data_IF_609179814466
#
_entry.id   IF_609179814466
#
_cell.length_a   1.000
_cell.length_b   1.000
_cell.length_c   1.000
_cell.angle_alpha   90.00
_cell.angle_beta   90.00
_cell.angle_gamma   90.00
#
_symmetry.space_group_name_H-M   'P 1'
#
loop_
_entity.id
_entity.type
_entity.pdbx_description
1 polymer ?
#
# COMPACT_ATOMS: atom_id res chain seq x y z
N UNK A 1 -26.40 -83.84 -1.20
CA UNK A 1 -27.02 -82.62 -1.74
C UNK A 1 -26.94 -81.19 -0.78
N UNK A 2 -25.37 -80.77 -0.35
CA UNK A 2 -25.36 -79.82 0.51
C UNK A 2 -24.36 -79.13 0.36
N UNK A 3 -23.42 -79.18 -0.55
CA UNK A 3 -22.36 -78.32 -0.90
C UNK A 3 -22.04 -77.34 -1.97
N UNK A 4 -23.35 -76.61 -2.90
CA UNK A 4 -23.32 -76.13 -4.18
C UNK A 4 -23.52 -74.63 -3.35
N UNK A 5 -24.54 -74.61 -2.27
CA UNK A 5 -24.77 -73.15 -1.93
C UNK A 5 -23.48 -72.45 -1.01
N UNK A 6 -22.69 -73.15 -0.92
CA UNK A 6 -21.15 -72.10 -0.38
C UNK A 6 -20.65 -71.44 -1.36
N UNK A 7 -20.76 -71.89 -2.73
CA UNK A 7 -19.74 -71.15 -3.46
C UNK A 7 -20.62 -69.75 -3.49
N UNK A 8 -21.19 -69.76 -4.34
CA UNK A 8 -22.91 -68.85 -4.94
C UNK A 8 -22.60 -67.42 -3.57
N UNK A 9 -22.44 -67.79 -2.13
CA UNK A 9 -22.19 -66.80 -1.38
C UNK A 9 -21.20 -66.04 -0.93
N UNK A 10 -19.99 -66.67 -0.97
CA UNK A 10 -19.02 -65.87 -1.53
C UNK A 10 -18.26 -65.19 -2.66
N UNK A 11 -19.65 -65.62 -4.07
CA UNK A 11 -19.39 -64.76 -4.73
C UNK A 11 -19.80 -63.70 -5.19
N UNK A 12 -20.64 -63.70 -4.48
CA UNK A 12 -21.62 -62.42 -3.76
C UNK A 12 -21.18 -61.32 -3.41
N UNK A 13 -20.53 -62.14 -2.04
CA UNK A 13 -19.47 -60.77 -0.67
C UNK A 13 -18.65 -60.37 -1.65
N UNK A 14 -17.64 -61.41 -2.54
CA UNK A 14 -16.57 -60.70 -3.80
C UNK A 14 -16.70 -59.86 -4.52
N UNK A 15 -17.93 -59.65 -5.17
CA UNK A 15 -18.94 -58.71 -6.33
C UNK A 15 -19.26 -57.51 -5.44
N UNK A 16 -19.95 -57.64 -4.44
CA UNK A 16 -20.17 -56.07 -3.64
C UNK A 16 -18.87 -55.72 -2.92
N UNK A 17 -18.15 -56.09 -2.58
CA UNK A 17 -16.73 -55.44 -2.15
C UNK A 17 -16.01 -54.77 -3.88
N UNK A 18 -16.22 -55.05 -5.01
CA UNK A 18 -16.16 -54.52 -5.91
C UNK A 18 -16.11 -53.10 -6.71
N UNK A 19 -17.32 -52.34 -5.76
CA UNK A 19 -18.09 -51.53 -6.21
C UNK A 19 -17.43 -50.15 -4.82
N UNK A 20 -16.92 -50.56 -4.18
CA UNK A 20 -17.16 -49.35 -3.66
C UNK A 20 -16.40 -48.19 -4.32
N UNK A 21 -16.87 -46.98 -4.41
CA UNK A 21 -16.26 -45.94 -5.19
C UNK A 21 -15.26 -45.92 -4.48
N UNK A 22 -14.24 -44.87 -5.71
CA UNK A 22 -12.37 -44.72 -5.33
C UNK A 22 -12.86 -43.68 -3.81
N UNK A 23 -11.76 -43.79 -3.22
CA UNK A 23 -11.51 -43.46 -2.05
C UNK A 23 -11.76 -41.80 -2.74
N UNK A 24 -12.70 -40.69 -2.36
CA UNK A 24 -12.61 -39.40 -2.69
C UNK A 24 -11.91 -38.97 -1.91
N UNK A 25 -10.86 -38.11 -2.32
CA UNK A 25 -10.38 -37.36 -1.53
C UNK A 25 -10.97 -36.10 -0.99
N UNK A 26 -10.58 -35.63 -0.14
CA UNK A 26 -11.07 -34.24 0.98
C UNK A 26 -11.54 -33.20 -0.04
N UNK A 27 -10.28 -32.90 -0.92
CA UNK A 27 -10.66 -31.73 -1.86
C UNK A 27 -12.01 -32.14 -2.52
N UNK A 28 -12.05 -33.60 -3.25
CA UNK A 28 -13.44 -33.62 -3.84
C UNK A 28 -14.30 -33.54 -3.14
N UNK A 29 -14.47 -33.99 -1.91
CA UNK A 29 -16.03 -33.99 -0.99
C UNK A 29 -15.98 -32.48 -0.78
N UNK A 30 -14.82 -31.90 -0.30
CA UNK A 30 -15.20 -30.48 -0.21
C UNK A 30 -15.45 -29.65 -2.01
N UNK A 31 -15.21 -30.23 -3.04
CA UNK A 31 -15.63 -29.74 -4.09
C UNK A 31 -17.14 -29.74 -4.43
N UNK A 32 -17.47 -31.02 -4.03
CA UNK A 32 -19.16 -31.61 -4.16
C UNK A 32 -20.04 -30.79 -3.24
N UNK A 33 -19.30 -30.62 -1.84
CA UNK A 33 -20.34 -29.65 -0.58
C UNK A 33 -20.20 -28.32 -1.28
N UNK A 34 -19.40 -27.64 -1.85
CA UNK A 34 -19.50 -26.27 -2.32
C UNK A 34 -20.23 -25.98 -3.61
N UNK A 35 -20.77 -27.52 -4.50
CA UNK A 35 -20.93 -27.30 -5.61
C UNK A 35 -20.05 -26.42 -6.53
N UNK A 36 -18.38 -26.86 -6.42
CA UNK A 36 -17.54 -26.17 -7.09
C UNK A 36 -17.07 -27.38 -8.07
N UNK A 37 -16.63 -27.22 -8.95
CA UNK A 37 -15.79 -27.71 -10.18
C UNK A 37 -14.27 -28.79 -9.87
N UNK A 38 -14.38 -30.03 -9.94
CA UNK A 38 -13.19 -30.43 -9.36
C UNK A 38 -12.18 -30.99 -10.88
N UNK A 39 -11.00 -31.28 -10.70
CA UNK A 39 -10.48 -31.59 -11.94
C UNK A 39 -8.68 -31.82 -11.92
N UNK A 40 -9.01 -33.11 -12.01
CA UNK A 40 -7.23 -34.00 -12.07
C UNK A 40 -6.04 -33.16 -11.89
N UNK A 41 -5.90 -32.62 -12.81
CA UNK A 41 -4.87 -31.52 -13.28
C UNK A 41 -5.35 -30.47 -13.95
N UNK A 42 -4.51 -29.40 -14.19
CA UNK A 42 -4.60 -28.36 -14.80
C UNK A 42 -3.12 -27.59 -15.35
N UNK A 43 -2.58 -27.69 -16.34
CA UNK A 43 -1.53 -27.22 -16.86
C UNK A 43 -0.95 -25.84 -16.86
N UNK A 44 -2.34 -24.94 -17.19
CA UNK A 44 -2.33 -23.50 -17.67
C UNK A 44 -2.59 -22.76 -16.67
N UNK A 45 -3.00 -23.13 -15.35
CA UNK A 45 -3.21 -22.62 -14.13
C UNK A 45 -2.07 -21.81 -13.23
N UNK A 46 -1.20 -22.61 -13.55
CA UNK A 46 -0.10 -22.39 -12.80
C UNK A 46 1.17 -21.27 -13.57
N UNK A 47 0.79 -20.81 -14.85
CA UNK A 47 1.39 -20.13 -16.04
C UNK A 47 1.46 -18.62 -15.26
N UNK A 48 0.58 -18.22 -14.48
CA UNK A 48 -0.27 -17.11 -13.98
C UNK A 48 0.91 -17.07 -12.57
N UNK A 49 1.09 -17.80 -11.90
CA UNK A 49 1.63 -17.72 -10.20
C UNK A 49 3.27 -17.46 -10.46
N UNK A 50 3.63 -17.20 -10.04
CA UNK A 50 5.31 -16.96 -10.18
C UNK A 50 6.15 -16.76 -8.91
N UNK A 51 5.21 -16.83 -7.74
CA UNK A 51 5.55 -16.55 -6.56
C UNK A 51 5.49 -17.65 -5.35
N UNK A 52 5.76 -17.60 -3.88
CA UNK A 52 5.59 -18.61 -3.14
C UNK A 52 5.55 -20.25 -3.79
N UNK A 53 4.87 -21.13 -3.34
CA UNK A 53 4.76 -22.62 -3.69
C UNK A 53 4.50 -22.63 -5.35
N UNK A 54 4.31 -21.54 -6.19
CA UNK A 54 4.19 -21.58 -7.48
C UNK A 54 5.16 -21.72 -8.19
N UNK A 55 6.91 -21.00 -7.49
CA UNK A 55 7.37 -20.73 -8.16
C UNK A 55 8.52 -21.58 -8.94
N UNK A 56 7.70 -22.96 -8.90
CA UNK A 56 8.45 -24.20 -9.34
C UNK A 56 8.22 -24.29 -10.86
N UNK A 57 7.04 -23.91 -11.29
CA UNK A 57 6.14 -23.59 -12.53
C UNK A 57 5.70 -25.65 -12.68
N UNK A 58 5.35 -25.89 -11.82
CA UNK A 58 4.86 -27.23 -11.50
C UNK A 58 3.41 -27.31 -11.58
N UNK A 59 2.78 -28.38 -12.65
CA UNK A 59 1.80 -28.08 -13.23
C UNK A 59 0.73 -28.60 -11.94
N UNK A 60 -0.87 -27.84 -11.66
CA UNK A 60 -1.43 -28.13 -10.31
C UNK A 60 -2.31 -29.47 -10.47
N UNK A 61 -2.22 -29.66 -9.73
CA UNK A 61 -3.37 -30.87 -9.42
C UNK A 61 -4.41 -31.14 -8.38
N UNK A 62 -5.22 -31.99 -8.67
CA UNK A 62 -6.45 -31.60 -7.69
C UNK A 62 -7.08 -30.40 -7.57
N UNK A 63 -7.49 -29.81 -8.53
CA UNK A 63 -7.55 -28.66 -9.14
C UNK A 63 -9.39 -28.41 -8.29
N UNK A 64 -9.54 -27.77 -7.45
CA UNK A 64 -10.95 -27.15 -7.32
C UNK A 64 -11.17 -26.01 -7.76
N UNK A 65 -12.28 -25.53 -9.04
CA UNK A 65 -12.68 -24.00 -9.20
C UNK A 65 -14.30 -24.12 -8.76
N UNK A 66 -14.10 -22.96 -8.48
CA UNK A 66 -15.52 -22.30 -8.14
C UNK A 66 -15.85 -20.69 -8.59
N UNK A 67 -16.28 -20.09 -7.72
CA UNK A 67 -16.82 -18.72 -7.20
C UNK A 67 -17.43 -18.81 -5.88
N UNK A 68 -16.84 -17.94 -4.72
CA UNK A 68 -17.03 -17.68 -3.51
C UNK A 68 -16.59 -16.28 -3.24
N UNK A 69 -17.09 -15.70 -2.61
CA UNK A 69 -17.59 -14.22 -1.73
C UNK A 69 -17.92 -13.61 -3.16
N UNK A 70 -18.06 -13.69 -4.24
CA UNK A 70 -18.18 -12.55 -5.62
C UNK A 70 -16.95 -13.29 -6.43
N UNK A 71 -15.85 -14.18 -6.08
CA UNK A 71 -14.65 -14.23 -6.46
C UNK A 71 -14.09 -15.06 -7.08
N UNK A 72 -13.51 -15.34 -7.84
CA UNK A 72 -13.17 -16.52 -8.53
C UNK A 72 -11.71 -17.13 -7.74
N UNK A 73 -12.41 -18.48 -7.35
CA UNK A 73 -11.42 -19.09 -6.30
C UNK A 73 -10.84 -20.34 -6.72
N UNK A 74 -9.74 -21.18 -7.06
CA UNK A 74 -9.02 -22.14 -6.85
C UNK A 74 -8.55 -22.67 -5.50
N UNK A 75 -8.90 -24.01 -5.53
CA UNK A 75 -7.91 -24.64 -4.25
C UNK A 75 -7.44 -25.83 -5.10
N UNK A 76 -5.62 -25.65 -5.08
CA UNK A 76 -4.89 -26.63 -5.90
C UNK A 76 -3.98 -27.69 -4.81
N UNK A 77 -2.97 -28.08 -5.46
CA UNK A 77 -1.49 -28.88 -4.91
C UNK A 77 -0.56 -28.86 -5.82
N UNK A 78 -0.01 -27.81 -5.53
CA UNK A 78 1.33 -27.47 -6.54
C UNK A 78 2.62 -28.18 -5.52
N UNK A 79 3.32 -28.98 -5.97
CA UNK A 79 4.64 -29.39 -5.75
C UNK A 79 4.45 -30.06 -4.35
N UNK A 80 2.60 -30.97 -4.10
CA UNK A 80 2.78 -31.26 -2.28
C UNK A 80 1.66 -30.58 -1.55
N UNK A 81 2.24 -29.41 -1.61
CA UNK A 81 1.80 -27.68 -0.87
C UNK A 81 0.37 -28.01 -1.36
N UNK A 82 -0.43 -27.34 -0.35
CA UNK A 82 -2.11 -26.87 -0.77
C UNK A 82 -2.30 -25.43 -0.93
N UNK A 83 -3.16 -25.07 -2.05
CA UNK A 83 -2.75 -23.10 -2.20
C UNK A 83 -4.15 -22.92 -2.59
N UNK A 84 -4.28 -22.03 -1.87
CA UNK A 84 -6.09 -21.38 -2.35
C UNK A 84 -5.29 -20.26 -3.28
N UNK A 85 -6.05 -19.93 -4.36
CA UNK A 85 -5.87 -18.44 -5.04
C UNK A 85 -7.24 -18.06 -5.55
N UNK A 86 -7.20 -17.07 -4.91
CA UNK A 86 -8.40 -15.99 -5.20
C UNK A 86 -8.16 -14.61 -6.16
N UNK A 87 -9.20 -14.67 -7.55
CA UNK A 87 -8.61 -13.77 -8.04
C UNK A 87 -9.23 -12.32 -7.98
N UNK A 88 -8.61 -10.66 -8.16
CA UNK A 88 -8.57 -9.71 -7.85
C UNK A 88 -9.30 -9.24 -8.72
N UNK A 89 -9.99 -8.28 -8.85
CA UNK A 89 -10.50 -7.17 -9.97
C UNK A 89 -9.21 -6.81 -10.83
N UNK A 90 -8.32 -5.43 -9.93
CA UNK A 90 -7.34 -5.22 -10.92
C UNK A 90 -5.81 -5.56 -10.35
N UNK A 91 -5.46 -5.67 -11.54
CA UNK A 91 -3.90 -6.47 -11.76
C UNK A 91 -3.04 -5.40 -11.20
N UNK A 92 -2.14 -5.70 -10.33
CA UNK A 92 -0.49 -4.84 -9.72
C UNK A 92 0.57 -5.86 -10.37
N UNK A 93 1.72 -4.79 -10.81
CA UNK A 93 3.17 -5.22 -10.33
C UNK A 93 3.82 -5.02 -9.16
N UNK A 94 3.25 -5.02 -8.36
CA UNK A 94 3.76 -5.52 -6.96
C UNK A 94 3.43 -6.62 -6.38
N UNK A 95 4.47 -6.63 -5.72
CA UNK A 95 4.29 -8.43 -5.26
C UNK A 95 4.49 -8.14 -3.44
N UNK A 96 3.50 -8.29 -3.37
CA UNK A 96 3.53 -8.77 -1.53
C UNK A 96 3.49 -9.90 -1.24
N UNK A 97 4.40 -10.61 -0.06
CA UNK A 97 4.66 -11.62 0.38
C UNK A 97 4.93 -11.86 1.42
N UNK A 98 3.73 -12.42 2.51
CA UNK A 98 3.58 -12.52 4.04
C UNK A 98 3.76 -14.04 4.50
N UNK A 99 4.96 -14.00 5.52
CA UNK A 99 5.27 -15.61 5.77
C UNK A 99 5.32 -15.52 7.51
N UNK A 100 4.58 -16.95 7.85
CA UNK A 100 4.55 -16.55 9.27
C UNK A 100 5.74 -17.55 9.57
N UNK A 101 5.86 -16.59 10.86
CA UNK A 101 8.18 -16.95 11.50
C UNK A 101 8.36 -16.61 10.75
N UNK A 102 8.94 -16.04 9.61
CA UNK A 102 9.92 -15.75 8.65
C UNK A 102 11.08 -14.47 9.10
N UNK A 103 12.02 -14.64 9.11
CA UNK A 103 12.97 -13.80 9.69
C UNK A 103 13.07 -13.06 7.97
N UNK A 104 14.15 -13.48 7.42
CA UNK A 104 14.45 -13.15 5.89
C UNK A 104 13.54 -13.75 4.87
N UNK A 105 13.50 -13.12 3.34
CA UNK A 105 12.69 -13.35 2.27
C UNK A 105 14.09 -14.07 1.28
N UNK A 106 13.41 -15.21 1.17
CA UNK A 106 14.06 -15.95 -0.13
C UNK A 106 14.22 -15.34 -1.44
N UNK A 107 13.76 -14.41 -1.34
CA UNK A 107 13.76 -13.44 -2.96
C UNK A 107 14.35 -12.60 -2.91
N UNK A 108 15.84 -12.22 -3.37
CA UNK A 108 16.52 -11.21 -3.43
C UNK A 108 15.58 -9.31 -4.48
N UNK A 109 14.58 -9.77 -4.61
CA UNK A 109 13.50 -8.19 -5.18
C UNK A 109 12.51 -8.08 -4.06
N UNK A 110 12.43 -9.01 -2.76
CA UNK A 110 11.18 -9.01 -1.89
C UNK A 110 12.31 -7.74 -0.85
N UNK A 111 11.72 -7.00 -0.53
CA UNK A 111 12.34 -5.80 0.45
C UNK A 111 11.59 -5.85 2.01
N UNK A 112 12.06 -6.10 2.82
CA UNK A 112 11.02 -6.18 4.46
C UNK A 112 10.00 -5.06 4.32
N UNK A 113 9.19 -5.11 5.08
CA UNK A 113 8.32 -4.30 5.07
C UNK A 113 8.11 -3.80 6.47
N UNK A 114 7.32 -4.31 6.82
CA UNK A 114 6.68 -5.06 8.57
C UNK A 114 6.56 -5.73 9.13
N UNK A 115 5.61 -6.03 10.47
CA UNK A 115 5.10 -7.31 11.09
C UNK A 115 4.06 -7.35 11.40
N UNK A 116 3.14 -8.39 10.72
CA UNK A 116 1.05 -8.17 11.56
C UNK A 116 1.04 -9.50 11.77
N UNK A 117 0.91 -9.51 13.72
CA UNK A 117 0.95 -10.65 14.36
C UNK A 117 2.20 -11.52 13.91
N UNK A 118 1.74 -12.74 13.52
CA UNK A 118 2.71 -13.81 13.52
C UNK A 118 3.55 -13.86 11.77
N UNK A 119 2.77 -12.57 11.50
CA UNK A 119 3.52 -12.87 9.81
C UNK A 119 4.56 -11.65 9.54
N UNK A 120 5.47 -11.94 8.76
CA UNK A 120 6.83 -11.02 8.52
C UNK A 120 6.45 -11.04 6.89
N UNK A 121 6.05 -9.61 6.40
CA UNK A 121 5.55 -8.73 5.23
C UNK A 121 7.00 -8.41 4.92
N UNK A 122 7.22 -8.72 3.65
CA UNK A 122 8.43 -8.59 2.51
C UNK A 122 7.31 -7.81 1.38
N UNK A 123 7.65 -6.86 0.08
CA UNK A 123 7.56 -6.37 -0.81
C UNK A 123 8.45 -5.80 -2.22
N UNK A 124 8.03 -5.95 -3.37
CA UNK A 124 8.66 -5.34 -4.63
C UNK A 124 8.87 -3.69 -3.97
N UNK A 125 7.66 -3.12 -3.50
CA UNK A 125 7.29 -2.09 -3.17
C UNK A 125 6.86 -1.87 -2.06
N UNK A 126 7.92 -1.53 -0.96
CA UNK A 126 7.74 -1.72 0.64
C UNK A 126 6.42 -0.30 0.98
N UNK A 127 6.68 1.24 0.43
CA UNK A 127 5.92 2.24 0.48
C UNK A 127 4.43 1.43 -0.25
N UNK A 128 4.16 1.17 -0.97
CA UNK A 128 3.16 0.33 -1.86
C UNK A 128 2.09 -0.38 -0.70
N UNK A 129 3.13 -1.25 0.20
CA UNK A 129 2.87 -2.19 1.13
C UNK A 129 2.24 -1.82 2.72
N UNK A 130 2.95 -0.64 2.64
CA UNK A 130 2.82 -0.26 3.76
C UNK A 130 1.29 0.78 3.87
N UNK A 131 1.24 0.76 2.79
CA UNK A 131 -0.20 1.51 2.81
C UNK A 131 -1.98 0.67 2.61
N UNK A 132 -1.09 -0.38 2.31
CA UNK A 132 -1.99 -1.57 1.89
C UNK A 132 -2.32 -2.21 3.89
N UNK A 133 -1.50 -1.94 4.59
CA UNK A 133 -1.67 -2.88 5.48
C UNK A 133 -2.02 -1.70 6.83
N UNK A 134 -3.80 -1.65 6.52
CA UNK A 134 -4.47 -0.86 7.45
C UNK A 134 -5.15 -1.96 8.22
N UNK A 135 -6.31 -1.44 8.66
CA UNK A 135 -6.90 -1.96 10.11
C UNK A 135 -7.58 -3.25 10.05
N UNK A 136 -8.39 -3.14 8.21
CA UNK A 136 -8.75 -4.27 7.69
C UNK A 136 -7.90 -5.53 7.32
N UNK A 137 -6.72 -5.21 7.03
CA UNK A 137 -5.97 -6.16 6.38
C UNK A 137 -5.53 -6.66 8.17
N UNK A 138 -5.36 -5.62 8.77
CA UNK A 138 -4.63 -6.09 10.19
C UNK A 138 -5.75 -7.25 10.99
N UNK A 139 -7.27 -7.45 10.74
CA UNK A 139 -8.26 -7.98 10.82
C UNK A 139 -8.58 -9.32 10.37
N UNK A 140 -8.11 -9.02 9.05
CA UNK A 140 -7.68 -10.15 8.35
C UNK A 140 -6.74 -11.25 8.63
N UNK A 141 -5.74 -10.89 8.59
CA UNK A 141 -4.09 -11.33 9.30
C UNK A 141 -4.67 -12.07 10.68
N UNK A 142 -5.55 -11.44 11.69
CA UNK A 142 -5.77 -12.16 12.68
C UNK A 142 -6.87 -13.15 12.52
N UNK A 143 -7.78 -13.06 11.62
CA UNK A 143 -8.70 -14.20 11.26
C UNK A 143 -8.23 -15.66 10.50
N UNK A 144 -6.81 -15.26 10.07
CA UNK A 144 -6.20 -16.65 9.17
C UNK A 144 -6.44 -17.97 10.11
N UNK A 145 -6.16 -19.26 9.84
CA UNK A 145 -6.10 -20.24 10.30
C UNK A 145 -4.75 -20.41 10.98
N UNK A 146 -4.39 -21.33 11.75
CA UNK A 146 -3.06 -21.58 12.52
C UNK A 146 -2.37 -22.26 11.10
N UNK A 147 -3.15 -23.26 10.14
CA UNK A 147 -2.52 -23.90 8.98
C UNK A 147 -2.17 -23.23 8.00
N UNK A 148 -2.37 -21.65 7.79
CA UNK A 148 -2.02 -20.84 6.61
C UNK A 148 -0.37 -20.60 7.11
N UNK A 149 0.64 -20.63 6.22
CA UNK A 149 1.92 -20.43 6.74
C UNK A 149 2.54 -19.19 5.57
N UNK A 150 1.77 -19.06 4.44
CA UNK A 150 1.58 -18.12 3.83
C UNK A 150 0.95 -17.53 2.91
N UNK A 151 0.81 -16.33 2.40
CA UNK A 151 0.12 -15.39 1.72
C UNK A 151 0.60 -14.65 0.67
N UNK A 152 0.52 -14.32 -0.60
CA UNK A 152 1.47 -13.40 -1.09
C UNK A 152 0.14 -13.04 -2.47
N UNK A 153 0.28 -11.71 -2.66
CA UNK A 153 -0.68 -10.84 -3.71
C UNK A 153 0.42 -10.83 -4.87
N UNK A 154 -0.15 -11.07 -6.21
CA UNK A 154 1.09 -11.58 -7.15
C UNK A 154 -0.44 -10.88 -8.48
N UNK A 155 0.23 -9.98 -9.31
CA UNK A 155 -0.93 -9.79 -10.34
C UNK A 155 -1.99 -9.39 -10.37
N UNK A 156 -3.26 -10.57 -10.63
CA UNK A 156 -4.33 -10.68 -10.25
C UNK A 156 -4.93 -11.39 -9.26
N UNK A 157 -4.12 -11.99 -8.39
CA UNK A 157 -4.01 -13.23 -7.92
C UNK A 157 -3.79 -12.90 -6.19
N UNK A 158 -4.60 -13.51 -5.19
CA UNK A 158 -4.65 -13.47 -3.85
C UNK A 158 -4.16 -14.62 -3.39
N UNK A 159 -3.04 -15.26 -2.80
CA UNK A 159 -3.13 -16.72 -2.79
C UNK A 159 -2.48 -16.64 -1.38
N UNK A 160 -3.34 -18.01 -0.83
CA UNK A 160 -3.09 -18.75 0.83
C UNK A 160 -2.59 -20.34 0.21
N UNK A 161 -1.24 -20.10 0.94
CA UNK A 161 -0.68 -21.85 1.18
C UNK A 161 -1.04 -22.35 2.65
N UNK A 162 -1.19 -23.77 2.40
CA UNK A 162 -1.43 -23.86 3.82
C UNK A 162 -0.87 -25.25 3.91
N UNK A 163 -0.80 -25.53 5.12
CA UNK A 163 0.14 -27.01 5.73
C UNK A 163 -0.55 -28.24 5.48
N UNK A 164 -0.23 -29.47 5.28
CA UNK A 164 -0.62 -30.53 5.08
C UNK A 164 -1.65 -31.30 5.92
N UNK A 165 -1.33 -30.70 7.22
CA UNK A 165 -2.75 -30.75 8.28
C UNK A 165 -4.40 -29.76 7.82
N UNK A 166 -4.15 -29.21 6.59
CA UNK A 166 -5.65 -28.47 6.27
C UNK A 166 -6.82 -29.31 5.83
N UNK A 167 -7.63 -28.83 6.46
CA UNK A 167 -8.93 -29.44 6.16
C UNK A 167 -9.90 -28.01 5.79
N UNK A 168 -11.07 -29.00 5.25
CA UNK A 168 -12.27 -28.18 4.10
C UNK A 168 -13.01 -27.03 5.60
N UNK A 169 -13.02 -27.27 6.66
CA UNK A 169 -13.23 -25.84 7.77
C UNK A 169 -11.89 -24.88 7.71
N UNK A 170 -10.86 -25.55 7.65
CA UNK A 170 -9.96 -24.05 7.28
C UNK A 170 -9.64 -23.41 6.01
N UNK A 171 -10.10 -24.24 4.83
CA UNK A 171 -10.06 -23.77 3.72
C UNK A 171 -11.30 -22.79 3.88
N UNK A 172 -12.45 -22.67 4.26
CA UNK A 172 -13.99 -22.20 4.48
C UNK A 172 -13.30 -20.92 5.26
N UNK A 173 -13.02 -21.03 6.13
CA UNK A 173 -12.16 -19.63 6.98
C UNK A 173 -10.82 -18.85 6.29
N UNK A 174 -11.01 -19.31 5.56
CA UNK A 174 -9.68 -18.16 4.73
C UNK A 174 -10.31 -17.55 3.69
N UNK A 175 -11.37 -18.00 2.94
CA UNK A 175 -11.85 -17.56 2.15
C UNK A 175 -12.73 -16.25 1.96
N UNK A 176 -13.03 -15.76 3.26
CA UNK A 176 -13.81 -14.37 3.71
C UNK A 176 -12.31 -13.28 3.94
N UNK A 177 -11.42 -13.90 4.01
CA UNK A 177 -10.07 -13.33 4.22
C UNK A 177 -9.15 -13.31 3.19
N UNK A 178 -9.56 -13.86 2.55
CA UNK A 178 -8.75 -13.55 0.81
C UNK A 178 -9.81 -12.60 0.00
N UNK A 179 -10.88 -12.43 0.27
CA UNK A 179 -11.61 -11.90 -0.41
C UNK A 179 -11.81 -10.14 0.73
N UNK A 180 -11.34 -9.93 1.39
CA UNK A 180 -10.79 -8.94 2.05
C UNK A 180 -9.77 -8.46 1.95
N UNK A 181 -9.05 -9.10 1.77
CA UNK A 181 -7.11 -8.90 1.20
C UNK A 181 -7.74 -8.63 -0.24
N UNK A 182 -8.51 -8.91 -0.99
CA UNK A 182 -8.48 -8.94 -2.80
C UNK A 182 -9.05 -7.55 -2.90
N UNK A 183 -9.99 -7.15 -2.17
CA UNK A 183 -10.71 -5.75 -2.10
C UNK A 183 -9.59 -4.58 -1.31
N UNK A 184 -8.96 -4.83 0.13
CA UNK A 184 -7.77 -4.41 0.47
C UNK A 184 -7.07 -3.49 -0.92
N UNK A 185 -6.18 -4.84 -1.60
CA UNK A 185 -5.30 -4.68 -2.79
C UNK A 185 -5.52 -3.63 -3.94
N UNK A 186 -6.94 -3.20 -4.15
CA UNK A 186 -6.67 -2.10 -4.79
C UNK A 186 -6.36 -0.58 -4.28
N UNK A 187 -5.38 -0.62 -3.12
CA UNK A 187 -4.70 0.10 -3.05
C UNK A 187 -3.26 0.04 -3.61
N UNK A 188 -2.71 -1.49 -4.09
CA UNK A 188 -1.86 -1.16 -5.01
C UNK A 188 -2.29 -0.49 -6.33
N UNK A 189 -1.24 0.29 -7.04
CA UNK A 189 -1.02 0.59 -7.81
C UNK A 189 -1.35 -0.40 -9.41
N UNK A 190 -2.00 0.17 -10.12
CA UNK A 190 -2.82 -1.13 -10.73
C UNK A 190 -1.61 -1.27 -12.03
N UNK A 191 -1.88 -2.48 -12.37
CA UNK A 191 -0.68 -2.47 -14.04
C UNK A 191 -1.18 -1.60 -14.91
N UNK A 192 0.04 -0.93 -16.39
CA UNK A 192 -0.77 -0.20 -16.96
C UNK A 192 -1.93 -0.74 -17.86
N UNK A 193 -2.86 -0.12 -18.20
CA UNK A 193 -3.79 -0.86 -18.98
C UNK A 193 -5.00 -1.70 -18.04
N UNK A 194 -4.84 -1.47 -17.19
CA UNK A 194 -5.78 -2.53 -16.12
C UNK A 194 -7.02 -1.73 -15.18
N UNK A 195 -7.17 -0.49 -15.64
CA UNK A 195 -8.10 0.36 -15.48
C UNK A 195 -8.20 1.12 -16.95
N UNK A 196 -9.06 1.21 -17.34
CA UNK A 196 -9.84 2.22 -18.19
C UNK A 196 -9.58 3.62 -17.82
N UNK A 197 -8.91 4.68 -18.36
CA UNK A 197 -8.80 5.92 -18.18
C UNK A 197 -10.35 6.46 -18.14
N UNK A 198 -10.15 7.44 -16.86
CA UNK A 198 -11.51 8.21 -16.78
C UNK A 198 -11.57 9.13 -17.78
N UNK A 199 -12.53 9.13 -18.77
CA UNK A 199 -12.96 10.23 -19.34
C UNK A 199 -13.21 11.78 -19.11
N UNK A 200 -12.22 12.72 -18.69
CA UNK A 200 -12.66 13.53 -18.14
C UNK A 200 -13.30 14.77 -19.27
N UNK A 201 -13.61 14.79 -20.21
CA UNK A 201 -13.93 15.82 -21.45
C UNK A 201 -15.05 15.87 -20.92
N UNK A 202 -16.15 15.20 -20.84
CA UNK A 202 -17.52 15.52 -20.27
C UNK A 202 -17.54 15.99 -18.29
N UNK A 203 -16.32 16.57 -18.05
CA UNK A 203 -16.67 16.62 -16.77
C UNK A 203 -16.37 18.22 -16.59
N UNK A 204 -17.80 18.93 -16.55
CA UNK A 204 -17.22 20.35 -16.49
C UNK A 204 -17.12 20.82 -15.01
N UNK A 205 -15.88 21.35 -15.22
CA UNK A 205 -15.18 21.79 -13.82
C UNK A 205 -16.19 22.65 -13.00
N UNK A 206 -16.49 22.73 -11.93
CA UNK A 206 -17.35 23.48 -10.93
C UNK A 206 -16.18 24.59 -10.73
N UNK A 207 -15.43 25.11 -11.13
CA UNK A 207 -14.83 25.61 -11.45
C UNK A 207 -13.94 26.74 -12.44
N UNK A 208 -14.07 27.51 -13.06
CA UNK A 208 -13.31 27.91 -14.39
C UNK A 208 -11.87 27.64 -14.36
N UNK A 209 -11.32 27.12 -14.85
CA UNK A 209 -9.67 26.93 -14.97
C UNK A 209 -9.92 28.42 -15.93
N UNK A 210 -8.10 28.89 -15.11
CA UNK A 210 -7.63 30.13 -15.75
C UNK A 210 -6.97 29.88 -17.22
N UNK A 211 -7.43 30.62 -17.95
CA UNK A 211 -6.19 30.60 -19.29
C UNK A 211 -5.10 29.68 -19.54
N UNK A 212 -4.96 28.79 -19.92
CA UNK A 212 -3.15 28.51 -19.62
C UNK A 212 -2.60 29.73 -20.41
N UNK A 213 -1.57 30.04 -19.88
CA UNK A 213 -0.84 30.64 -20.63
C UNK A 213 -0.31 30.37 -21.59
N UNK A 214 -0.37 31.53 -22.99
CA UNK A 214 0.14 30.62 -24.52
C UNK A 214 1.76 30.30 -23.88
N UNK A 215 1.95 29.71 -24.34
CA UNK A 215 3.45 28.57 -24.00
C UNK A 215 3.99 29.57 -25.22
N UNK A 216 5.09 30.52 -25.15
CA UNK A 216 5.93 31.07 -26.03
C UNK A 216 6.54 30.14 -26.66
N UNK A 217 6.14 30.10 -27.80
CA UNK A 217 7.03 28.90 -29.00
C UNK A 217 8.66 29.51 -28.48
N UNK A 218 9.01 28.61 -27.91
CA UNK A 218 10.55 28.49 -27.65
C UNK A 218 11.30 29.11 -28.62
N UNK A 219 11.68 30.26 -29.21
CA UNK A 219 12.68 30.68 -30.24
C UNK A 219 13.53 29.96 -30.47
N UNK A 220 14.16 28.69 -30.56
CA UNK A 220 15.51 27.80 -30.61
C UNK A 220 16.41 28.68 -31.15
N UNK A 221 16.34 29.95 -31.58
CA UNK A 221 17.55 30.42 -31.94
C UNK A 221 17.54 31.52 -30.97
N UNK A 222 16.79 31.65 -29.76
CA UNK A 222 16.69 32.76 -28.55
C UNK A 222 18.11 31.81 -27.77
N UNK A 223 19.22 32.43 -26.97
CA UNK A 223 20.09 32.14 -26.39
C UNK A 223 19.24 31.61 -25.12
N UNK A 224 19.71 30.06 -24.42
CA UNK A 224 19.24 29.49 -23.66
C UNK A 224 19.76 30.50 -22.55
N UNK A 225 18.41 31.01 -21.64
CA UNK A 225 18.68 31.60 -20.06
C UNK A 225 19.77 31.25 -19.31
N UNK A 226 20.87 32.16 -19.41
CA UNK A 226 22.16 31.04 -18.53
C UNK A 226 21.59 31.59 -16.76
N UNK A 227 21.08 30.05 -16.71
CA UNK A 227 20.32 29.91 -15.55
C UNK A 227 21.73 30.33 -14.01
N UNK A 228 21.55 31.46 -13.35
CA UNK A 228 22.17 31.45 -12.24
C UNK A 228 22.70 30.11 -11.61
N UNK A 229 24.30 29.68 -11.73
CA UNK A 229 24.73 28.86 -10.70
C UNK A 229 24.60 29.26 -9.45
N UNK A 230 23.56 28.24 -9.10
CA UNK A 230 23.35 28.24 -7.66
C UNK A 230 24.92 28.12 -6.95
N UNK A 231 25.88 28.55 -6.73
CA UNK A 231 26.75 28.29 -5.89
C UNK A 231 26.75 28.03 -4.49
N UNK A 232 26.83 26.59 -4.04
CA UNK A 232 26.61 26.15 -2.45
C UNK A 232 27.75 27.02 -2.06
N UNK A 233 27.41 27.87 -1.29
CA UNK A 233 28.23 28.84 0.03
C UNK A 233 29.09 27.31 0.17
N UNK A 234 30.17 27.44 0.47
CA UNK A 234 30.80 26.74 0.81
C UNK A 234 30.58 26.34 2.58
N UNK A 235 30.47 27.31 2.94
CA UNK A 235 30.40 27.25 5.09
C UNK A 235 29.00 27.03 4.37
N UNK A 236 28.23 25.78 5.47
CA UNK A 236 26.93 25.78 5.84
C UNK A 236 26.43 26.88 6.96
N UNK A 237 25.24 27.28 6.27
CA UNK A 237 24.59 28.34 6.98
C UNK A 237 24.04 28.13 8.46
N UNK A 238 24.38 28.26 9.59
CA UNK A 238 24.21 27.59 11.09
C UNK A 238 22.85 27.59 11.06
N UNK A 239 22.40 27.27 11.16
CA UNK A 239 20.59 27.13 11.38
C UNK A 239 20.39 27.20 12.84
N UNK A 240 19.73 27.68 13.73
CA UNK A 240 19.58 28.02 15.36
C UNK A 240 19.02 26.30 15.25
N UNK A 241 19.55 25.23 16.36
CA UNK A 241 19.22 24.04 16.70
C UNK A 241 18.28 24.21 18.16
N UNK A 242 16.87 23.59 18.70
CA UNK A 242 17.00 23.35 19.81
C UNK A 242 17.65 23.09 20.55
N UNK A 243 19.02 22.22 19.54
CA UNK A 243 19.92 21.23 20.87
C UNK A 243 20.85 21.89 21.78
N UNK A 244 20.78 23.03 21.27
CA UNK A 244 22.30 24.31 21.85
C UNK A 244 20.98 25.54 22.17
N UNK A 245 21.42 26.02 23.33
CA UNK A 245 20.67 27.70 23.72
C UNK A 245 22.21 28.58 22.97
N UNK A 246 21.85 29.43 22.19
CA UNK A 246 22.61 30.58 21.46
C UNK A 246 21.68 31.74 22.19
N UNK A 247 22.79 32.55 22.77
CA UNK A 247 22.55 33.93 22.94
C UNK A 247 22.59 34.45 21.83
N UNK A 248 22.18 35.14 21.25
CA UNK A 248 22.14 36.33 20.63
C UNK A 248 22.03 37.87 20.79
N UNK A 249 22.36 37.95 22.20
CA UNK A 249 22.42 39.43 22.44
C UNK A 249 22.01 39.22 24.04
N UNK A 250 22.12 40.52 24.63
CA UNK A 250 21.14 40.88 26.27
C UNK A 250 20.04 41.44 25.65
N UNK A 251 18.87 40.54 25.87
CA UNK A 251 17.40 41.77 25.40
C UNK A 251 17.64 42.41 27.05
N UNK A 252 17.39 43.53 27.27
CA UNK A 252 17.18 44.70 28.51
C UNK A 252 15.67 43.92 28.83
N UNK A 253 15.37 44.02 30.02
CA UNK A 253 14.40 43.67 30.89
C UNK A 253 13.02 44.81 31.02
N UNK A 254 12.30 44.86 30.24
CA UNK A 254 11.40 45.62 30.14
C UNK A 254 10.01 45.01 30.33
N UNK A 255 9.14 45.63 31.38
CA UNK A 255 7.64 45.13 31.38
C UNK A 255 6.67 45.28 30.05
N UNK A 256 6.68 43.66 29.77
CA UNK A 256 5.53 43.25 28.67
C UNK A 256 4.25 42.55 29.38
N UNK A 257 3.27 43.60 29.22
CA UNK A 257 1.98 43.50 29.36
C UNK A 257 1.44 43.92 30.82
N UNK A 258 1.84 45.13 30.99
CA UNK A 258 0.45 46.35 32.05
C UNK A 258 -0.19 46.46 30.53
N UNK A 259 -1.48 46.18 30.82
CA UNK A 259 -2.18 46.83 30.08
C UNK A 259 -3.03 47.84 30.71
N UNK A 260 -2.10 48.74 31.13
CA UNK A 260 -2.74 50.33 31.70
C UNK A 260 -3.27 51.09 30.76
N UNK A 261 -4.70 50.54 30.84
CA UNK A 261 -5.68 51.22 29.74
C UNK A 261 -6.26 52.86 30.85
N UNK A 262 -5.27 54.11 29.88
CA UNK A 262 -5.98 54.88 30.33
C UNK A 262 -7.50 55.60 30.56
N UNK A 263 -8.24 55.72 31.68
CA UNK A 263 -9.59 55.90 31.64
C UNK A 263 -9.94 57.12 30.51
N UNK A 264 -10.70 56.81 29.53
CA UNK A 264 -11.48 56.85 28.26
C UNK A 264 -11.75 58.37 28.61
N UNK A 265 -12.30 59.00 29.36
CA UNK A 265 -13.16 60.36 29.71
C UNK A 265 -12.31 61.42 29.96
N UNK A 266 -11.01 61.22 30.24
CA UNK A 266 -9.86 62.63 30.29
C UNK A 266 -10.07 63.29 28.77
N UNK A 267 -10.17 63.11 27.85
CA UNK A 267 -10.09 63.53 26.24
C UNK A 267 -8.70 63.53 25.93
N UNK A 268 -8.31 63.16 26.42
CA UNK A 268 -6.55 63.46 26.45
C UNK A 268 -6.06 62.20 25.18
N UNK A 269 -6.00 62.65 24.20
CA UNK A 269 -4.63 61.49 22.95
C UNK A 269 -3.90 60.90 23.93
N UNK A 270 -3.66 59.68 24.00
CA UNK A 270 -2.16 58.86 24.06
C UNK A 270 -1.13 59.30 23.19
N UNK A 271 -0.13 59.25 24.03
CA UNK A 271 0.83 59.74 23.60
C UNK A 271 1.09 58.59 22.02
N UNK A 272 1.68 58.95 21.31
CA UNK A 272 1.96 57.73 19.86
C UNK A 272 3.20 57.15 20.44
N UNK A 273 3.54 55.89 21.45
CA UNK A 273 4.50 55.20 21.22
C UNK A 273 4.54 54.31 20.03
N UNK A 274 5.53 53.84 19.98
CA UNK A 274 5.45 52.62 18.68
C UNK A 274 5.40 51.36 19.44
N UNK A 275 4.39 51.32 19.88
CA UNK A 275 3.81 49.76 20.43
C UNK A 275 2.95 50.15 21.34
N UNK A 276 1.69 49.66 20.39
CA UNK A 276 0.48 49.41 21.14
C UNK A 276 -0.09 48.10 21.21
N UNK A 277 0.28 47.35 22.57
CA UNK A 277 0.19 46.64 22.86
C UNK A 277 0.34 45.13 22.37
N UNK A 278 -0.29 44.39 21.60
CA UNK A 278 0.65 42.75 20.94
C UNK A 278 1.58 43.47 19.97
N UNK A 279 1.20 44.44 19.04
CA UNK A 279 1.40 45.25 17.80
C UNK A 279 2.61 46.21 17.84
N UNK A 280 4.01 44.88 17.11
CA UNK A 280 5.12 45.91 17.09
C UNK A 280 4.39 46.84 15.82
N UNK A 281 5.01 48.43 16.08
CA UNK A 281 5.20 49.07 14.71
C UNK A 281 6.31 49.33 14.23
N UNK A 282 6.53 48.83 13.37
CA UNK A 282 7.61 49.35 12.94
C UNK A 282 8.00 50.79 11.77
N UNK A 283 9.11 51.55 12.62
CA UNK A 283 9.48 52.90 12.70
C UNK A 283 10.36 52.90 10.88
N UNK A 284 9.56 53.41 10.11
CA UNK A 284 10.50 52.76 8.57
C UNK A 284 10.83 54.57 8.60
N UNK A 285 10.79 55.09 9.35
CA UNK A 285 11.69 56.41 9.25
C UNK A 285 12.70 56.38 8.76
N UNK A 286 13.73 55.75 9.06
CA UNK A 286 14.84 55.14 8.52
C UNK A 286 15.28 55.01 7.18
N UNK A 287 14.15 54.23 6.26
CA UNK A 287 14.09 53.74 4.99
C UNK A 287 14.54 52.32 4.80
N UNK A 288 14.76 51.75 3.70
CA UNK A 288 15.07 49.97 3.72
C UNK A 288 16.36 50.22 3.75
N UNK A 289 17.35 49.43 4.81
CA UNK A 289 18.34 49.60 4.67
C UNK A 289 19.23 47.78 3.24
N UNK A 290 18.14 47.31 2.87
CA UNK A 290 18.89 46.45 1.77
C UNK A 290 19.09 46.91 0.55
N UNK A 291 19.21 48.63 0.16
CA UNK A 291 19.76 48.82 -0.91
C UNK A 291 20.85 49.83 -0.22
N UNK A 292 21.56 49.69 0.72
CA UNK A 292 22.49 50.07 1.07
C UNK A 292 24.03 50.00 0.86
N UNK A 293 23.92 48.58 0.23
CA UNK A 293 25.28 48.42 -0.60
C UNK A 293 24.85 48.61 -2.11
N UNK A 294 24.04 48.36 -2.51
CA UNK A 294 23.47 49.21 -3.90
C UNK A 294 23.45 50.63 -4.37
N UNK A 295 23.34 51.84 -2.99
CA UNK A 295 23.24 52.81 -3.24
C UNK A 295 24.93 53.13 -2.49
N UNK A 296 26.09 52.50 -2.08
CA UNK A 296 27.50 52.74 -1.68
C UNK A 296 28.09 52.33 -3.03
N UNK A 297 27.62 51.48 -3.91
CA UNK A 297 27.93 51.18 -5.32
C UNK A 297 27.57 52.49 -6.29
N UNK A 298 26.47 52.46 -6.39
CA UNK A 298 26.27 53.50 -7.12
C UNK A 298 25.90 55.08 -7.23
N UNK A 299 26.76 55.09 -5.46
CA UNK A 299 26.58 56.82 -5.23
C UNK A 299 25.31 57.72 -4.48
N UNK A 300 24.05 56.93 -5.23
CA UNK A 300 23.02 57.30 -4.93
C UNK A 300 22.00 56.28 -4.51
N UNK A 301 20.81 56.61 -4.13
CA UNK A 301 19.91 55.69 -3.83
C UNK A 301 19.38 55.29 -5.00
N UNK A 302 19.15 53.82 -5.13
CA UNK A 302 18.13 53.49 -6.02
C UNK A 302 17.01 53.91 -5.93
N UNK A 303 16.20 53.96 -5.19
CA UNK A 303 14.91 54.49 -5.09
C UNK A 303 14.45 55.66 -4.69
N UNK A 304 15.23 56.75 -5.50
CA UNK A 304 15.44 57.88 -6.06
C UNK A 304 15.37 58.52 -7.65
#
# INVERSE_FOLDING_TARGET
MTFIFAAAVLLAIGVVLLVLPPKQSAKQQWAAQKSFEYTKSDAFLTDEWTRGAAAGGVAAKNVVSGIAAGYEVHLVELAGVTVMAMRRPVASDVVVDARRNATESDAEDLMPVTTVGEFRVFSTDAPAAERLIEARVNSAFSALPATVGALWIESDWVLAQFAATATGDDWDATIPVLATLSDAARVLPPRAGAVQPIDLSDCDPSRSLPTAPEKEEEDLDDPEPTLPVVERKEKPVELPTRAAAKSLGVVADREIGDDDVDAIADGAMPKASDFQGTRVIRDLSKGSSIFDDLSAELGRNPLE
#
